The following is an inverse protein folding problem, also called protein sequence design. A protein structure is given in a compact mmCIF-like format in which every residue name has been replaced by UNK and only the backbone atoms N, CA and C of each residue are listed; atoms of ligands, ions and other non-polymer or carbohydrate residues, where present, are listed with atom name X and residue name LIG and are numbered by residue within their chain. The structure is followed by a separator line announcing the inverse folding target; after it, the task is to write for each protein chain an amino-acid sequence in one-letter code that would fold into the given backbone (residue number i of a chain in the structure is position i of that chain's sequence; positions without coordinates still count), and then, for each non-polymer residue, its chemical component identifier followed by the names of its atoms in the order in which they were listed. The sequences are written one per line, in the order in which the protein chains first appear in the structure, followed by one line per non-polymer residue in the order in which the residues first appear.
data_IF_782219139170
#
_entry.id   IF_782219139170
#
_cell.length_a   1.000
_cell.length_b   1.000
_cell.length_c   1.000
_cell.angle_alpha   90.00
_cell.angle_beta   90.00
_cell.angle_gamma   90.00
#
_symmetry.space_group_name_H-M   'P 1'
#
loop_
_entity.id
_entity.type
_entity.pdbx_description
1 polymer ?
#
# COMPACT_ATOMS: atom_id res chain seq x y z
N UNK A 1 -20.82 1.92 -24.06
CA UNK A 1 -19.29 2.00 -23.37
C UNK A 1 -18.56 1.03 -22.66
N UNK A 2 -18.21 -0.50 -23.56
CA UNK A 2 -17.78 -1.30 -22.55
C UNK A 2 -16.57 -1.20 -21.69
N UNK A 3 -16.42 -0.86 -20.76
CA UNK A 3 -15.55 -0.27 -19.53
C UNK A 3 -14.29 -1.74 -20.50
N UNK A 4 -12.59 -1.92 -20.65
CA UNK A 4 -12.54 -2.33 -21.02
C UNK A 4 -12.14 -3.68 -19.79
N UNK A 5 -11.73 -4.90 -20.06
CA UNK A 5 -11.52 -5.77 -19.04
C UNK A 5 -10.62 -5.21 -17.97
N UNK A 6 -10.68 -4.68 -16.58
CA UNK A 6 -9.69 -4.64 -16.01
C UNK A 6 -9.36 -6.14 -15.23
N UNK A 7 -8.09 -5.97 -15.40
CA UNK A 7 -7.39 -7.42 -14.82
C UNK A 7 -7.24 -7.55 -13.17
N UNK A 8 -6.79 -8.57 -12.95
CA UNK A 8 -7.55 -9.16 -11.54
C UNK A 8 -6.97 -7.49 -10.62
N UNK A 9 -5.69 -6.90 -11.16
CA UNK A 9 -4.54 -6.55 -10.57
C UNK A 9 -4.76 -5.46 -9.55
N UNK A 10 -6.09 -4.30 -9.60
CA UNK A 10 -6.22 -3.48 -8.74
C UNK A 10 -6.95 -3.90 -7.49
N UNK A 11 -8.10 -5.02 -7.95
CA UNK A 11 -8.44 -5.51 -6.88
C UNK A 11 -6.82 -6.73 -5.86
N UNK A 12 -6.21 -7.51 -6.59
CA UNK A 12 -4.91 -8.00 -5.91
C UNK A 12 -4.44 -6.73 -4.60
N UNK A 13 -3.82 -5.40 -5.72
CA UNK A 13 -3.54 -4.04 -4.97
C UNK A 13 -4.33 -3.74 -3.68
N UNK A 14 -5.36 -3.65 -3.70
CA UNK A 14 -6.29 -3.45 -2.68
C UNK A 14 -6.33 -4.53 -1.32
N UNK A 15 -5.86 -5.83 -1.88
CA UNK A 15 -6.14 -6.76 -0.61
C UNK A 15 -4.47 -7.14 -0.51
N UNK A 16 -3.38 -6.93 -1.14
CA UNK A 16 -1.98 -6.35 -0.72
C UNK A 16 -1.89 -4.86 -0.02
N UNK A 17 -2.29 -4.28 0.03
CA UNK A 17 -2.55 -3.04 1.26
C UNK A 17 -2.98 -3.21 2.19
N UNK A 18 -4.61 -3.94 1.92
CA UNK A 18 -5.03 -4.00 3.26
C UNK A 18 -4.17 -5.17 4.34
N UNK A 19 -3.55 -5.96 3.05
CA UNK A 19 -3.05 -7.21 4.09
C UNK A 19 -1.81 -6.53 4.94
N UNK A 20 -1.01 -5.52 4.21
CA UNK A 20 0.40 -4.81 5.30
C UNK A 20 -0.19 -3.52 5.43
N UNK A 21 -0.83 -2.81 5.23
CA UNK A 21 -1.77 -1.91 6.96
C UNK A 21 -1.80 -2.59 7.65
N UNK A 22 -3.27 -3.95 7.50
CA UNK A 22 -3.42 -4.77 8.79
C UNK A 22 -1.87 -5.07 9.84
N UNK A 23 -0.85 -5.89 9.16
CA UNK A 23 0.48 -6.43 9.37
C UNK A 23 1.25 -4.85 10.16
N UNK A 24 1.22 -3.87 9.58
CA UNK A 24 1.64 -2.55 9.81
C UNK A 24 0.85 -2.13 11.55
N UNK A 25 -0.74 -2.42 11.50
CA UNK A 25 -1.30 -2.26 12.78
C UNK A 25 -0.81 -2.96 13.84
N UNK A 26 -0.85 -4.08 13.31
CA UNK A 26 -0.65 -5.63 14.24
C UNK A 26 1.11 -4.99 15.08
N UNK A 27 1.87 -4.59 13.93
CA UNK A 27 2.91 -4.12 14.33
C UNK A 27 3.54 -2.89 15.31
N UNK A 28 3.34 -1.96 15.46
CA UNK A 28 3.04 -0.36 15.97
C UNK A 28 1.67 -0.27 17.10
N UNK A 29 0.89 -1.51 16.83
CA UNK A 29 -0.57 -1.18 17.85
C UNK A 29 -1.58 -0.31 17.07
N UNK A 30 -2.07 0.85 17.98
CA UNK A 30 -3.50 1.41 17.32
C UNK A 30 -2.57 2.54 16.89
N UNK A 31 -3.42 2.76 15.36
CA UNK A 31 -2.84 3.81 14.63
C UNK A 31 -3.93 5.20 14.45
N UNK A 32 -4.76 5.26 15.79
CA UNK A 32 -5.71 6.27 15.52
C UNK A 32 -6.37 6.64 14.12
N UNK A 33 -6.19 8.43 14.04
CA UNK A 33 -7.33 9.12 12.97
C UNK A 33 -6.31 8.55 11.33
N UNK A 34 -5.31 8.22 11.35
CA UNK A 34 -3.98 8.10 10.84
C UNK A 34 -4.38 6.90 9.76
N UNK A 35 -5.15 6.35 10.26
CA UNK A 35 -4.98 4.63 9.22
C UNK A 35 -5.98 4.71 8.27
N UNK A 36 -6.82 5.84 7.99
CA UNK A 36 -7.06 5.49 6.89
C UNK A 36 -6.21 5.92 5.38
N UNK A 37 -5.32 6.59 5.83
CA UNK A 37 -3.98 7.51 5.26
C UNK A 37 -2.64 6.55 4.97
N UNK A 38 -2.56 5.57 6.02
CA UNK A 38 -1.79 4.61 5.80
C UNK A 38 -2.55 3.49 5.21
N UNK A 39 -3.68 2.70 4.97
CA UNK A 39 -4.32 2.40 3.66
C UNK A 39 -3.84 2.88 2.59
N UNK A 40 -4.89 4.43 2.28
CA UNK A 40 -4.48 4.31 1.21
C UNK A 40 -3.11 4.54 0.34
N UNK A 41 -2.19 5.12 1.27
CA UNK A 41 -0.41 5.09 0.39
C UNK A 41 -0.20 3.32 0.34
N UNK A 42 -0.88 2.63 1.61
CA UNK A 42 -0.52 1.11 0.87
C UNK A 42 -0.95 0.61 -0.10
N UNK A 43 -2.36 0.74 -0.51
CA UNK A 43 -2.82 0.52 -2.01
C UNK A 43 -2.17 1.23 -3.12
N UNK A 44 -1.78 2.48 -2.94
CA UNK A 44 -1.26 3.31 -3.99
C UNK A 44 0.06 2.58 -4.53
N UNK A 45 1.22 2.27 -3.26
CA UNK A 45 2.13 1.31 -3.16
C UNK A 45 2.40 0.27 -3.82
N UNK A 46 1.29 -0.21 -3.32
CA UNK A 46 0.81 -2.07 -4.18
C UNK A 46 0.70 -1.78 -5.58
N UNK A 47 -0.64 -0.70 -5.86
CA UNK A 47 -0.67 -0.61 -7.31
C UNK A 47 0.96 0.14 -8.00
N UNK A 48 1.88 0.72 -7.32
CA UNK A 48 2.60 0.98 -8.22
C UNK A 48 3.76 0.39 -8.57
N UNK A 49 3.56 -0.41 -7.19
CA UNK A 49 4.87 -1.86 -7.67
C UNK A 49 4.46 -2.73 -8.40
N UNK A 50 3.17 -3.41 -8.56
CA UNK A 50 2.47 -4.26 -9.66
C UNK A 50 3.17 -3.30 -10.95
N UNK A 51 3.12 -2.41 -11.21
CA UNK A 51 3.36 -1.37 -12.42
C UNK A 51 5.04 -1.50 -12.52
N UNK A 52 5.96 -1.39 -11.70
CA UNK A 52 7.06 -1.81 -11.67
C UNK A 52 7.59 -2.68 -12.05
N UNK A 53 6.85 -4.04 -11.50
CA UNK A 53 7.34 -5.42 -11.58
C UNK A 53 6.63 -6.12 -13.08
N UNK A 54 5.68 -5.57 -13.40
CA UNK A 54 5.83 -5.73 -14.79
C UNK A 54 6.57 -5.19 -15.93
N UNK A 55 7.60 -4.30 -15.65
CA UNK A 55 8.62 -3.99 -16.30
C UNK A 55 9.84 -4.40 -15.90
N UNK A 56 10.11 -4.73 -14.64
CA UNK A 56 11.44 -5.54 -14.18
C UNK A 56 11.60 -6.75 -13.99
N UNK A 57 10.29 -7.32 -13.96
CA UNK A 57 9.89 -9.15 -13.72
C UNK A 57 10.32 -9.07 -12.31
N UNK A 58 9.46 -9.71 -11.15
CA UNK A 58 9.24 -10.38 -10.15
C UNK A 58 9.38 -11.45 -9.76
N UNK A 59 10.53 -11.91 -9.07
CA UNK A 59 11.21 -13.26 -8.31
C UNK A 59 9.42 -13.91 -7.80
N UNK A 60 8.52 -13.20 -6.94
CA UNK A 60 7.28 -13.89 -6.65
C UNK A 60 6.32 -13.39 -7.36
N UNK A 61 5.63 -13.94 -7.65
CA UNK A 61 4.12 -13.56 -8.89
C UNK A 61 3.15 -14.55 -8.41
N UNK A 62 1.49 -13.56 -8.48
CA UNK A 62 0.72 -14.54 -8.44
C UNK A 62 0.04 -14.23 -9.81
N UNK A 63 -0.25 -15.37 -10.46
CA UNK A 63 -0.36 -15.19 -11.56
C UNK A 63 0.54 -14.13 -12.82
N UNK A 64 -0.38 -13.06 -13.13
CA UNK A 64 0.39 -11.79 -13.62
C UNK A 64 0.75 -10.64 -12.69
N UNK A 65 0.47 -10.64 -11.18
CA UNK A 65 0.47 -9.97 -10.66
C UNK A 65 2.02 -10.06 -9.68
N UNK A 66 2.80 -8.92 -10.00
CA UNK A 66 4.30 -9.07 -9.26
C UNK A 66 3.84 -8.43 -7.89
N UNK A 67 3.81 -9.63 -6.82
CA UNK A 67 3.62 -9.63 -5.45
C UNK A 67 4.87 -9.23 -4.92
N UNK A 68 6.05 -9.43 -4.87
CA UNK A 68 7.39 -8.57 -4.35
C UNK A 68 7.17 -7.36 -4.69
N UNK A 69 7.27 -6.58 -5.66
CA UNK A 69 6.77 -5.20 -5.76
C UNK A 69 6.31 -4.69 -5.47
N UNK A 70 4.81 -5.03 -5.22
CA UNK A 70 3.72 -4.47 -5.09
C UNK A 70 4.00 -4.78 -3.23
N UNK A 71 4.60 -5.63 -2.74
CA UNK A 71 4.53 -5.27 -1.10
C UNK A 71 5.65 -4.81 -0.80
N UNK A 72 6.56 -4.22 -1.26
CA UNK A 72 8.29 -3.31 -1.53
C UNK A 72 7.31 -2.35 -1.40
N UNK A 73 6.72 -1.49 -2.21
CA UNK A 73 6.03 -0.57 -2.96
C UNK A 73 5.26 0.09 -1.55
N UNK A 74 4.01 -0.85 -1.33
CA UNK A 74 3.18 -0.57 -0.54
C UNK A 74 3.75 -0.69 1.24
N UNK A 75 4.89 -1.24 1.45
CA UNK A 75 5.89 -0.77 2.29
C UNK A 75 6.71 0.49 2.53
N UNK A 76 6.84 0.88 1.31
CA UNK A 76 7.62 2.35 1.38
C UNK A 76 6.56 3.58 1.58
N UNK A 77 5.26 3.06 0.88
CA UNK A 77 4.12 4.16 1.08
C UNK A 77 3.63 3.93 2.70
N UNK A 78 3.57 2.89 3.56
CA UNK A 78 3.51 3.12 5.19
C UNK A 78 4.62 3.89 5.70
N UNK A 79 5.51 3.76 5.41
CA UNK A 79 7.12 4.18 6.02
C UNK A 79 6.76 5.94 5.52
N UNK A 80 6.92 5.97 4.41
CA UNK A 80 6.48 7.55 4.05
C UNK A 80 5.25 8.28 4.90
N UNK A 81 3.86 7.50 4.61
CA UNK A 81 2.83 8.15 5.47
C UNK A 81 3.72 8.24 7.24
N UNK A 82 4.16 6.93 7.67
CA UNK A 82 4.55 7.06 9.19
C UNK A 82 5.26 7.84 9.91
N UNK A 83 7.08 8.40 8.93
CA UNK A 83 7.62 9.73 8.73
C UNK A 83 6.89 10.90 8.93
N UNK A 84 6.34 11.31 7.75
CA UNK A 84 5.52 12.73 7.60
C UNK A 84 4.46 12.82 9.03
N UNK A 85 3.90 11.42 8.97
CA UNK A 85 2.75 11.56 10.47
C UNK A 85 3.60 12.04 11.72
N UNK A 86 5.02 11.76 12.21
CA UNK A 86 5.63 12.22 13.01
C UNK A 86 6.02 13.49 12.78
N UNK A 87 6.06 13.89 11.90
CA UNK A 87 6.81 15.19 11.30
C UNK A 87 5.92 16.45 11.57
N UNK A 88 4.55 15.70 11.43
CA UNK A 88 3.34 16.44 11.73
C UNK A 88 3.31 17.37 12.51
N UNK A 89 2.60 18.48 12.79
CA UNK A 89 2.16 19.74 14.16
C UNK A 89 0.98 18.99 14.65
N UNK A 90 1.71 18.81 16.12
CA UNK A 90 0.82 18.02 17.14
C UNK A 90 -0.02 19.49 17.00
N UNK A 91 -1.37 19.22 16.97
CA UNK A 91 -1.91 21.11 17.54
C UNK A 91 -1.95 20.66 18.67
N UNK A 92 -1.68 21.28 19.55
CA UNK A 92 -1.94 21.61 21.02
C UNK A 92 -3.01 22.29 21.23
N UNK A 93 -4.48 21.41 21.79
CA UNK A 93 -5.51 21.61 22.05
C UNK A 93 -5.32 22.13 23.71
N UNK A 94 -5.55 23.71 23.11
CA UNK A 94 -6.03 24.55 24.76
C UNK A 94 -7.52 24.28 24.67
#
# INVERSE_FOLDING_TARGET
MELPPIGPAPILAVVVGIFHTALYVLIRGVMGARLPLVLVAAILGAFAGEALGARLGDPVRLGDFSLAWASGLAWLGIVIVGVTATLGPTRTSR
#
